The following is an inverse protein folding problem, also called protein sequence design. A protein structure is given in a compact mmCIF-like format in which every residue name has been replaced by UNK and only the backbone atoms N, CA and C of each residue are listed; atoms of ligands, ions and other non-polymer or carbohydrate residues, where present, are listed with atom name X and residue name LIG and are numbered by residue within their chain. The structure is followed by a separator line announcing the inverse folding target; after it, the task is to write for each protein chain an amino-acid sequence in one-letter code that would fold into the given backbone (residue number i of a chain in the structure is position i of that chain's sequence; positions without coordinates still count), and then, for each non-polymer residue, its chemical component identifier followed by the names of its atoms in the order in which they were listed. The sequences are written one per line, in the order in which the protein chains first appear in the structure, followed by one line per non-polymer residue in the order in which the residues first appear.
data_IF_762262387011
#
_entry.id   IF_762262387011
#
_cell.length_a   1.000
_cell.length_b   1.000
_cell.length_c   1.000
_cell.angle_alpha   90.00
_cell.angle_beta   90.00
_cell.angle_gamma   90.00
#
_symmetry.space_group_name_H-M   'P 1'
#
loop_
_entity.id
_entity.type
_entity.pdbx_description
1 polymer ?
#
# COMPACT_ATOMS: atom_id res chain seq x y z
N UNK A 1 -52.64 83.34 -3.12
CA UNK A 1 -52.17 82.32 -4.28
C UNK A 1 -50.96 82.02 -3.83
N UNK A 2 -50.72 80.29 -3.44
CA UNK A 2 -49.78 79.32 -3.30
C UNK A 2 -49.00 78.85 -4.67
N UNK A 3 -47.86 79.29 -5.16
CA UNK A 3 -47.39 78.62 -6.01
C UNK A 3 -46.10 77.44 -5.65
N UNK A 4 -46.57 75.63 -5.69
CA UNK A 4 -46.14 75.40 -5.24
C UNK A 4 -45.04 75.03 -6.47
N UNK A 5 -43.76 75.48 -5.79
CA UNK A 5 -42.29 75.12 -6.63
C UNK A 5 -42.58 73.72 -6.65
N UNK A 6 -42.76 72.91 -8.03
CA UNK A 6 -41.94 71.39 -8.55
C UNK A 6 -40.89 71.32 -8.69
N UNK A 7 -40.07 71.01 -7.89
CA UNK A 7 -38.43 70.66 -7.67
C UNK A 7 -38.10 69.07 -8.87
N UNK A 8 -37.99 69.79 -9.65
CA UNK A 8 -37.82 68.49 -11.25
C UNK A 8 -36.21 67.78 -10.49
N UNK A 9 -36.07 67.00 -9.87
CA UNK A 9 -35.05 66.17 -9.33
C UNK A 9 -34.18 66.06 -10.89
N UNK A 10 -33.54 66.49 -11.49
CA UNK A 10 -32.80 66.25 -12.63
C UNK A 10 -31.80 64.95 -12.03
N UNK A 11 -32.06 63.92 -12.86
CA UNK A 11 -31.13 62.57 -12.87
C UNK A 11 -29.84 63.07 -13.04
N UNK A 12 -28.56 62.62 -12.17
CA UNK A 12 -27.28 63.12 -12.56
C UNK A 12 -26.74 62.89 -13.54
N UNK A 13 -25.64 63.18 -14.49
CA UNK A 13 -25.37 63.34 -15.88
C UNK A 13 -24.79 62.16 -16.00
N UNK A 14 -23.93 61.53 -14.67
CA UNK A 14 -22.95 60.23 -14.53
C UNK A 14 -24.05 59.23 -14.11
N UNK A 15 -25.08 59.14 -13.35
CA UNK A 15 -26.12 58.25 -13.25
C UNK A 15 -26.88 57.74 -15.10
N UNK A 16 -27.20 58.71 -16.00
CA UNK A 16 -27.56 58.53 -16.99
C UNK A 16 -26.52 57.69 -17.78
N UNK A 17 -25.20 57.74 -17.89
CA UNK A 17 -24.05 57.29 -18.81
C UNK A 17 -23.55 56.00 -17.64
N UNK A 18 -23.58 55.69 -16.41
CA UNK A 18 -23.01 54.70 -15.65
C UNK A 18 -24.20 53.26 -15.76
N UNK A 19 -25.41 53.94 -15.82
CA UNK A 19 -26.55 53.34 -15.91
C UNK A 19 -26.54 52.02 -17.18
N UNK A 20 -26.61 52.75 -18.08
CA UNK A 20 -26.34 51.77 -19.43
C UNK A 20 -25.78 51.34 -19.22
N UNK A 21 -24.36 51.51 -19.29
CA UNK A 21 -22.84 50.88 -19.38
C UNK A 21 -22.95 49.79 -18.46
N UNK A 22 -23.81 49.62 -17.55
CA UNK A 22 -23.78 48.84 -16.14
C UNK A 22 -24.66 47.88 -17.20
N UNK A 23 -25.91 47.86 -17.59
CA UNK A 23 -26.35 47.35 -18.29
C UNK A 23 -26.06 46.71 -19.51
N UNK A 24 -25.05 46.85 -19.84
CA UNK A 24 -24.54 46.41 -21.47
C UNK A 24 -23.31 45.16 -20.43
N UNK A 25 -22.88 46.24 -19.83
CA UNK A 25 -21.74 44.80 -18.87
C UNK A 25 -22.44 43.46 -18.99
N UNK A 26 -23.69 43.74 -18.01
CA UNK A 26 -24.32 42.47 -17.44
C UNK A 26 -24.83 41.90 -18.66
N UNK A 27 -25.39 42.50 -19.54
CA UNK A 27 -25.53 41.84 -20.87
C UNK A 27 -25.13 41.12 -21.72
N UNK A 28 -23.83 41.19 -21.63
CA UNK A 28 -22.36 40.90 -22.00
C UNK A 28 -21.93 39.65 -21.59
N UNK A 29 -21.66 39.85 -20.45
CA UNK A 29 -21.53 38.62 -19.66
C UNK A 29 -22.67 37.62 -19.69
N UNK A 30 -23.93 37.75 -19.15
CA UNK A 30 -25.05 36.83 -19.68
C UNK A 30 -25.27 36.01 -20.87
N UNK A 31 -24.91 37.17 -22.00
CA UNK A 31 -25.02 36.42 -23.33
C UNK A 31 -23.60 35.35 -23.88
N UNK A 32 -22.24 35.72 -23.10
CA UNK A 32 -21.50 35.20 -23.17
C UNK A 32 -21.44 33.78 -22.48
N UNK A 33 -22.23 33.78 -21.02
CA UNK A 33 -22.56 32.76 -20.06
C UNK A 33 -23.95 31.57 -21.21
N UNK A 34 -24.35 32.25 -21.80
CA UNK A 34 -25.15 31.47 -22.46
C UNK A 34 -24.75 31.04 -23.61
N UNK A 35 -24.16 31.49 -24.32
CA UNK A 35 -22.84 30.97 -25.69
C UNK A 35 -21.71 29.68 -25.21
N UNK A 36 -21.43 29.69 -23.10
CA UNK A 36 -20.73 28.93 -22.99
C UNK A 36 -21.81 27.46 -22.56
N UNK A 37 -22.93 27.91 -22.15
CA UNK A 37 -23.70 26.73 -22.13
C UNK A 37 -24.64 26.29 -22.97
N UNK A 38 -24.81 26.98 -24.56
CA UNK A 38 -25.31 26.32 -25.48
C UNK A 38 -24.00 25.70 -25.93
N UNK A 39 -23.28 26.22 -26.61
CA UNK A 39 -21.86 25.71 -27.11
C UNK A 39 -21.40 24.09 -27.01
N UNK A 40 -21.65 23.61 -25.42
CA UNK A 40 -21.31 22.47 -24.93
C UNK A 40 -19.76 22.75 -24.49
N UNK A 41 -19.72 23.55 -24.24
CA UNK A 41 -17.61 23.72 -24.22
C UNK A 41 -17.66 23.45 -22.59
N UNK A 42 -18.40 23.69 -22.10
CA UNK A 42 -18.34 23.10 -20.60
C UNK A 42 -18.48 21.91 -19.98
N UNK A 43 -18.97 21.23 -20.92
CA UNK A 43 -19.28 19.68 -20.87
C UNK A 43 -18.00 19.23 -21.65
N UNK A 44 -17.51 19.72 -22.57
CA UNK A 44 -16.13 19.62 -23.49
C UNK A 44 -14.70 19.49 -22.16
N UNK A 45 -15.07 20.88 -21.46
CA UNK A 45 -14.00 20.78 -20.59
C UNK A 45 -14.18 20.44 -19.27
N UNK A 46 -15.13 19.68 -18.81
CA UNK A 46 -15.51 18.57 -17.90
C UNK A 46 -14.57 17.39 -18.33
N UNK A 47 -15.42 17.11 -19.82
CA UNK A 47 -14.77 15.14 -19.94
C UNK A 47 -13.23 15.65 -20.92
N UNK A 48 -13.03 16.49 -20.82
CA UNK A 48 -11.37 16.73 -20.78
C UNK A 48 -10.65 16.66 -19.55
N UNK A 49 -10.90 17.07 -18.94
CA UNK A 49 -10.64 17.41 -17.08
C UNK A 49 -10.74 16.07 -16.44
N UNK A 50 -11.59 15.16 -17.11
CA UNK A 50 -12.12 14.01 -16.73
C UNK A 50 -11.18 13.09 -17.12
N UNK A 51 -11.01 13.12 -18.26
CA UNK A 51 -9.95 12.17 -18.75
C UNK A 51 -8.23 12.65 -18.56
N UNK A 52 -8.18 13.61 -18.57
CA UNK A 52 -6.87 14.26 -17.87
C UNK A 52 -6.35 13.17 -16.17
N UNK A 53 -7.34 13.18 -15.77
CA UNK A 53 -7.13 12.45 -13.78
C UNK A 53 -7.46 11.43 -14.26
N UNK A 54 -8.06 10.28 -15.38
CA UNK A 54 -8.00 9.31 -15.28
C UNK A 54 -6.41 8.76 -16.14
N UNK A 55 -5.78 9.74 -17.08
CA UNK A 55 -4.71 9.52 -17.97
C UNK A 55 -3.61 9.24 -16.51
N UNK A 56 -3.53 10.25 -15.53
CA UNK A 56 -2.64 10.48 -14.82
C UNK A 56 -3.05 9.49 -13.47
N UNK A 57 -3.86 9.41 -13.56
CA UNK A 57 -4.12 8.11 -12.19
C UNK A 57 -3.63 6.89 -12.97
N UNK A 58 -4.13 6.23 -14.40
CA UNK A 58 -3.27 5.15 -15.09
C UNK A 58 -1.93 5.53 -14.89
N UNK A 59 -1.21 6.32 -15.15
CA UNK A 59 0.10 6.53 -15.39
C UNK A 59 0.84 5.80 -13.81
N UNK A 60 0.16 6.49 -12.78
CA UNK A 60 0.17 6.42 -11.30
C UNK A 60 0.44 4.76 -11.50
N UNK A 61 -0.72 4.07 -11.57
CA UNK A 61 -1.24 2.69 -11.28
C UNK A 61 -0.24 2.41 -11.98
N UNK A 62 0.30 2.48 -13.00
CA UNK A 62 1.25 1.31 -13.88
C UNK A 62 2.78 1.82 -13.33
N UNK A 63 3.04 2.93 -12.88
CA UNK A 63 3.99 2.91 -12.36
C UNK A 63 4.23 2.57 -10.90
N UNK A 64 3.31 2.46 -10.10
CA UNK A 64 3.03 1.75 -8.70
C UNK A 64 3.18 0.18 -9.32
N UNK A 65 2.33 -0.33 -10.23
CA UNK A 65 2.95 -1.59 -10.50
C UNK A 65 4.04 -2.04 -11.24
N UNK A 66 4.78 -1.38 -12.00
CA UNK A 66 5.73 -1.33 -12.17
C UNK A 66 6.77 -1.54 -10.74
N UNK A 67 7.10 -0.49 -10.05
CA UNK A 67 7.97 -0.23 -8.94
C UNK A 67 7.68 -1.70 -8.16
N UNK A 68 6.59 -2.01 -7.53
CA UNK A 68 6.26 -3.41 -7.13
C UNK A 68 6.68 -4.78 -7.63
N UNK A 69 6.22 -4.87 -9.24
CA UNK A 69 6.71 -6.18 -10.04
C UNK A 69 8.62 -6.33 -9.84
N UNK A 70 9.26 -5.14 -10.00
CA UNK A 70 10.79 -4.92 -9.73
C UNK A 70 11.03 -5.69 -8.50
N UNK A 71 10.01 -5.70 -7.71
CA UNK A 71 10.50 -6.44 -6.02
C UNK A 71 10.65 -8.08 -6.35
N UNK A 72 9.50 -9.00 -6.98
CA UNK A 72 9.55 -9.89 -6.98
C UNK A 72 10.67 -10.95 -7.19
N UNK A 73 11.31 -10.62 -8.41
CA UNK A 73 12.26 -11.41 -8.75
C UNK A 73 13.26 -11.47 -7.91
N UNK A 74 13.72 -10.51 -6.73
CA UNK A 74 14.85 -10.81 -5.83
C UNK A 74 14.24 -11.59 -4.42
N UNK A 75 12.98 -11.81 -4.26
CA UNK A 75 12.62 -12.62 -3.24
C UNK A 75 12.58 -14.07 -3.98
N UNK A 76 12.63 -13.68 -5.01
CA UNK A 76 11.99 -15.30 -5.81
C UNK A 76 13.54 -16.04 -5.75
N UNK A 77 14.86 -15.16 -6.34
CA UNK A 77 16.26 -15.27 -5.94
C UNK A 77 16.67 -15.32 -4.75
N UNK A 78 16.07 -14.88 -3.87
CA UNK A 78 16.37 -15.28 -2.28
C UNK A 78 15.96 -16.32 -1.67
N UNK A 79 14.68 -16.61 -2.27
CA UNK A 79 13.80 -18.06 -1.63
C UNK A 79 14.84 -19.28 -2.32
N UNK A 80 15.33 -19.10 -3.92
CA UNK A 80 16.14 -20.14 -4.02
C UNK A 80 17.73 -20.11 -3.26
N UNK A 81 18.26 -19.28 -3.00
CA UNK A 81 19.25 -19.34 -2.01
C UNK A 81 19.10 -19.49 -0.58
N UNK A 82 17.80 -19.46 0.34
CA UNK A 82 17.80 -20.13 1.58
C UNK A 82 17.31 -21.48 1.20
N UNK A 83 16.67 -21.91 -0.06
CA UNK A 83 16.57 -23.74 -0.01
C UNK A 83 17.58 -24.35 0.09
N UNK A 84 19.07 -23.51 -0.75
CA UNK A 84 19.96 -24.19 -0.73
C UNK A 84 20.65 -23.99 0.27
N UNK A 85 20.86 -23.39 1.20
CA UNK A 85 21.25 -23.08 2.66
C UNK A 85 20.82 -24.32 3.39
N UNK A 86 19.40 -24.37 2.94
CA UNK A 86 18.85 -25.16 4.25
C UNK A 86 19.02 -26.63 3.55
N UNK A 87 18.75 -27.24 2.54
CA UNK A 87 19.52 -28.61 1.51
C UNK A 87 20.61 -28.63 2.12
N UNK A 88 22.34 -27.45 2.05
CA UNK A 88 23.25 -27.87 2.53
C UNK A 88 22.89 -28.46 4.04
N UNK A 89 22.38 -27.55 4.63
CA UNK A 89 22.59 -27.64 6.26
C UNK A 89 22.13 -29.08 6.33
N UNK A 90 21.04 -29.58 5.98
CA UNK A 90 20.14 -30.90 6.29
C UNK A 90 21.03 -32.16 6.08
N UNK A 91 21.70 -32.07 4.55
CA UNK A 91 23.09 -32.77 4.22
C UNK A 91 23.86 -32.50 5.61
N UNK A 92 24.79 -31.58 5.64
CA UNK A 92 26.08 -31.69 6.37
C UNK A 92 25.27 -32.44 7.49
N UNK A 93 24.52 -32.19 8.43
CA UNK A 93 24.34 -32.65 9.83
C UNK A 93 23.19 -34.04 9.47
N UNK A 94 22.89 -34.64 8.27
CA UNK A 94 22.36 -36.08 8.21
C UNK A 94 21.11 -35.88 9.03
N UNK A 95 20.62 -34.33 9.02
CA UNK A 95 19.24 -34.63 9.51
C UNK A 95 17.92 -33.94 7.73
N UNK A 96 16.95 -34.72 8.88
CA UNK A 96 15.49 -34.33 7.52
C UNK A 96 14.79 -32.94 7.84
N UNK A 97 13.84 -32.21 6.88
CA UNK A 97 13.38 -31.94 6.95
C UNK A 97 12.06 -31.90 8.13
N UNK A 98 11.74 -32.90 8.82
CA UNK A 98 11.22 -33.31 9.49
C UNK A 98 11.40 -32.94 11.33
N UNK A 99 13.02 -33.00 10.95
CA UNK A 99 13.42 -32.47 12.55
C UNK A 99 13.40 -30.91 12.49
N UNK A 100 13.39 -30.56 11.59
CA UNK A 100 13.18 -28.79 11.57
C UNK A 100 11.86 -28.50 12.30
N UNK A 101 10.98 -29.09 11.92
CA UNK A 101 9.88 -28.92 13.05
C UNK A 101 9.79 -29.40 14.29
N UNK A 102 11.31 -30.30 14.86
CA UNK A 102 10.63 -30.73 15.82
C UNK A 102 12.10 -30.23 17.08
N UNK A 103 13.07 -28.93 16.06
CA UNK A 103 14.42 -28.82 17.06
C UNK A 103 14.38 -27.63 17.22
N UNK A 104 14.55 -26.90 18.02
CA UNK A 104 14.93 -25.78 17.96
C UNK A 104 16.12 -24.58 18.05
N UNK A 105 17.39 -25.36 17.81
CA UNK A 105 18.66 -25.55 17.38
C UNK A 105 18.75 -24.98 16.13
N UNK A 106 18.55 -26.40 15.28
CA UNK A 106 18.14 -26.63 14.34
C UNK A 106 17.54 -25.58 13.49
N UNK A 107 16.17 -25.13 14.10
CA UNK A 107 15.52 -23.56 13.49
C UNK A 107 16.39 -22.53 13.67
N UNK A 108 17.35 -22.14 14.97
CA UNK A 108 17.71 -21.41 15.15
C UNK A 108 19.35 -21.05 13.99
N UNK A 109 19.62 -21.95 13.86
CA UNK A 109 21.21 -22.39 13.26
C UNK A 109 20.66 -22.29 11.65
N UNK A 110 19.69 -22.60 11.39
CA UNK A 110 18.80 -22.29 9.93
C UNK A 110 18.38 -20.91 9.47
N UNK A 111 18.15 -19.94 10.77
CA UNK A 111 17.85 -18.59 10.98
C UNK A 111 19.15 -17.71 10.85
N UNK A 112 19.99 -18.31 11.25
CA UNK A 112 21.41 -17.25 10.99
C UNK A 112 21.69 -17.35 9.87
N UNK A 113 22.15 -18.60 9.45
CA UNK A 113 22.75 -19.21 8.11
C UNK A 113 21.55 -18.36 7.03
N UNK A 114 20.69 -18.03 7.17
CA UNK A 114 19.57 -17.17 6.15
C UNK A 114 19.98 -15.74 6.18
N UNK A 115 20.36 -15.71 7.30
CA UNK A 115 20.23 -13.77 7.84
C UNK A 115 20.75 -12.68 6.94
N UNK A 116 22.28 -13.52 6.38
CA UNK A 116 22.72 -12.82 5.32
C UNK A 116 22.19 -12.75 3.69
N UNK A 117 21.40 -13.61 3.42
CA UNK A 117 20.60 -12.97 2.36
C UNK A 117 19.19 -12.05 2.42
N UNK A 118 18.85 -12.19 3.72
CA UNK A 118 17.66 -11.14 4.23
C UNK A 118 18.35 -10.12 4.22
N UNK A 119 19.91 -9.70 5.07
CA UNK A 119 20.27 -8.69 4.84
C UNK A 119 20.60 -7.99 3.26
N UNK A 120 20.77 -8.65 2.39
CA UNK A 120 20.91 -8.03 1.07
C UNK A 120 19.98 -8.35 0.82
N UNK A 121 19.31 -8.54 0.36
CA UNK A 121 17.64 -8.60 0.42
C UNK A 121 16.96 -6.45 0.36
N UNK A 122 17.41 -6.48 1.74
CA UNK A 122 17.16 -5.35 2.29
C UNK A 122 18.13 -4.08 1.64
N UNK A 123 18.95 -4.20 1.53
CA UNK A 123 19.86 -3.47 1.39
C UNK A 123 20.49 -3.43 -0.52
N UNK A 124 20.42 -4.56 -1.13
CA UNK A 124 20.04 -4.19 -2.39
C UNK A 124 18.94 -3.81 -3.33
N UNK A 125 17.91 -4.43 -2.64
CA UNK A 125 16.96 -3.87 -3.27
C UNK A 125 16.04 -2.47 -2.57
N UNK A 126 16.56 -2.15 -1.57
CA UNK A 126 16.28 -0.80 -0.79
C UNK A 126 14.34 -1.23 -0.49
N UNK A 127 14.19 -2.12 0.66
CA UNK A 127 12.82 -2.64 0.94
C UNK A 127 12.89 -2.26 2.49
N UNK A 128 12.28 -2.35 3.02
CA UNK A 128 12.44 -1.66 4.99
C UNK A 128 12.07 -2.77 5.34
N UNK A 129 11.23 -4.39 4.71
CA UNK A 129 11.47 -5.04 5.83
C UNK A 129 12.01 -6.15 4.88
N UNK A 130 12.73 -7.18 5.44
CA UNK A 130 12.69 -8.36 4.79
C UNK A 130 12.66 -10.11 5.92
N UNK A 131 11.86 -11.06 5.68
CA UNK A 131 11.76 -11.81 6.95
C UNK A 131 11.65 -12.92 6.19
N UNK A 132 11.88 -14.25 6.77
CA UNK A 132 11.92 -15.63 7.12
C UNK A 132 10.85 -16.21 8.03
N UNK A 133 9.66 -17.23 7.55
CA UNK A 133 9.15 -17.54 8.33
C UNK A 133 9.19 -19.42 8.41
N UNK A 134 9.46 -19.99 9.31
CA UNK A 134 9.43 -21.28 8.98
C UNK A 134 7.58 -22.61 9.63
N UNK A 135 7.66 -22.73 8.91
CA UNK A 135 6.51 -23.70 9.25
C UNK A 135 6.46 -24.70 10.88
N UNK A 136 7.23 -24.26 11.58
CA UNK A 136 7.58 -24.87 12.90
C UNK A 136 7.34 -24.35 14.15
N UNK A 137 6.84 -25.17 14.93
CA UNK A 137 6.57 -24.10 16.76
C UNK A 137 7.81 -22.98 16.97
N UNK A 138 7.91 -22.54 17.90
CA UNK A 138 8.26 -21.39 18.55
C UNK A 138 9.85 -21.76 18.55
N UNK A 139 10.57 -21.12 18.89
CA UNK A 139 12.25 -21.45 19.18
C UNK A 139 12.42 -21.18 20.58
N UNK A 140 10.95 -20.95 21.40
CA UNK A 140 10.79 -21.25 22.91
C UNK A 140 9.76 -22.71 22.71
N UNK A 141 9.85 -23.10 24.53
CA UNK A 141 9.64 -24.09 24.44
C UNK A 141 7.42 -23.53 24.55
N UNK A 142 6.78 -22.97 23.90
CA UNK A 142 5.59 -23.02 24.02
C UNK A 142 5.12 -23.75 22.82
N UNK A 143 4.39 -24.93 23.05
CA UNK A 143 3.72 -26.15 22.45
C UNK A 143 2.27 -25.38 21.84
N UNK A 144 2.01 -24.56 20.79
CA UNK A 144 0.99 -24.07 20.53
C UNK A 144 1.29 -23.70 19.08
N UNK A 145 0.35 -24.78 17.91
CA UNK A 145 0.02 -24.96 16.62
C UNK A 145 -0.31 -23.56 16.29
N UNK A 146 -0.27 -22.52 16.66
CA UNK A 146 -0.19 -21.03 16.54
C UNK A 146 0.88 -20.58 16.29
N UNK A 147 2.10 -20.55 16.92
CA UNK A 147 3.34 -20.36 17.06
C UNK A 147 4.30 -20.54 15.52
N UNK A 148 5.19 -19.47 15.49
CA UNK A 148 5.85 -19.73 14.08
C UNK A 148 7.38 -19.11 14.30
N UNK A 149 8.22 -19.64 14.44
CA UNK A 149 9.79 -19.66 14.62
C UNK A 149 9.85 -19.02 13.38
N UNK A 150 10.73 -17.53 13.09
CA UNK A 150 11.20 -16.56 11.98
C UNK A 150 12.23 -15.75 12.11
N UNK A 151 12.59 -15.10 11.50
CA UNK A 151 13.65 -13.77 11.37
C UNK A 151 13.42 -12.66 10.37
N UNK A 152 12.63 -11.42 11.27
CA UNK A 152 12.18 -10.26 10.67
C UNK A 152 13.07 -9.05 10.90
N UNK A 153 13.65 -8.65 9.77
CA UNK A 153 14.48 -7.78 10.32
C UNK A 153 14.32 -6.58 9.40
N UNK A 154 14.01 -4.91 10.11
CA UNK A 154 13.40 -3.99 9.52
C UNK A 154 14.58 -2.89 9.32
N UNK A 155 15.13 -2.25 8.09
CA UNK A 155 15.49 -0.89 7.94
C UNK A 155 14.79 -0.11 7.47
N UNK A 156 14.18 1.00 8.97
CA UNK A 156 12.91 2.15 8.44
C UNK A 156 13.42 3.00 7.51
N UNK A 157 14.58 3.14 6.92
CA UNK A 157 14.98 4.34 6.09
C UNK A 157 15.96 3.60 4.78
N UNK A 158 15.99 2.49 4.79
CA UNK A 158 16.39 1.63 3.55
C UNK A 158 16.73 2.56 2.44
N UNK A 159 15.51 3.36 2.15
CA UNK A 159 15.12 4.09 0.86
C UNK A 159 16.14 5.47 0.88
N UNK A 160 15.99 6.29 2.14
CA UNK A 160 16.82 7.28 2.16
C UNK A 160 18.94 6.93 2.69
N UNK A 161 19.13 5.66 2.96
CA UNK A 161 20.09 5.68 3.56
C UNK A 161 20.80 4.21 3.51
N UNK A 162 21.68 4.00 2.50
CA UNK A 162 21.69 2.91 1.92
C UNK A 162 23.42 2.58 2.14
N UNK A 163 23.19 2.82 3.69
CA UNK A 163 24.53 2.24 4.53
C UNK A 163 24.84 0.76 4.25
N UNK A 164 26.08 0.11 3.99
CA UNK A 164 26.51 -1.04 4.21
C UNK A 164 26.11 -1.60 6.12
N UNK A 165 26.00 -0.95 7.05
CA UNK A 165 26.43 -1.07 8.67
C UNK A 165 25.01 -1.84 8.83
N UNK A 166 25.29 -3.34 9.61
CA UNK A 166 24.10 -3.90 9.68
C UNK A 166 23.63 -3.37 10.86
N UNK A 167 24.27 -2.32 11.74
CA UNK A 167 23.81 -1.53 12.99
C UNK A 167 22.56 -0.66 12.77
N UNK A 168 22.40 0.17 11.66
CA UNK A 168 20.85 0.33 11.20
C UNK A 168 19.24 -0.58 10.72
N UNK A 169 19.85 -1.91 10.58
CA UNK A 169 18.96 -3.01 10.31
C UNK A 169 18.62 -3.45 11.96
N UNK A 170 17.48 -3.14 12.42
CA UNK A 170 17.03 -4.07 13.73
C UNK A 170 15.89 -4.93 13.91
N UNK A 171 16.12 -5.97 14.25
CA UNK A 171 15.09 -6.87 14.54
C UNK A 171 13.27 -6.74 15.24
N UNK A 172 12.60 -7.27 14.67
CA UNK A 172 11.20 -6.74 14.61
C UNK A 172 10.81 -8.19 15.46
N UNK A 173 10.93 -9.22 14.93
CA UNK A 173 10.99 -10.58 15.51
C UNK A 173 11.91 -11.78 15.06
N UNK A 174 12.18 -12.55 15.90
CA UNK A 174 12.87 -13.66 16.31
C UNK A 174 13.81 -13.84 17.43
N UNK A 175 14.73 -14.80 17.54
CA UNK A 175 15.59 -15.28 19.32
C UNK A 175 16.55 -13.70 19.39
N UNK A 176 16.58 -13.43 20.25
CA UNK A 176 17.54 -12.67 21.21
C UNK A 176 19.34 -13.03 20.99
N UNK A 177 19.10 -14.52 20.84
CA UNK A 177 20.17 -14.94 20.95
C UNK A 177 21.04 -14.84 19.12
N UNK A 178 19.57 -14.84 18.63
CA UNK A 178 20.03 -14.63 16.87
C UNK A 178 20.67 -13.05 16.69
N UNK A 179 20.06 -12.11 17.19
CA UNK A 179 20.05 -10.68 17.62
C UNK A 179 21.30 -10.69 17.72
N UNK A 180 21.79 -11.35 19.26
CA UNK A 180 23.46 -10.81 19.35
C UNK A 180 24.63 -11.86 18.73
N UNK A 181 24.26 -12.44 18.04
CA UNK A 181 25.08 -12.99 17.17
C UNK A 181 25.35 -12.23 15.44
N UNK A 182 24.04 -11.86 14.88
CA UNK A 182 23.76 -11.37 14.00
C UNK A 182 24.67 -9.56 14.22
N UNK A 183 24.42 -9.25 15.54
CA UNK A 183 25.24 -8.14 16.00
C UNK A 183 24.26 -6.62 15.86
N UNK A 184 22.86 -7.07 15.75
CA UNK A 184 21.55 -6.22 15.11
C UNK A 184 21.01 -5.75 16.45
N UNK A 185 19.88 -4.90 16.54
CA UNK A 185 20.05 -4.37 18.03
C UNK A 185 18.12 -5.13 17.72
N UNK A 186 17.81 -5.30 18.61
CA UNK A 186 16.11 -5.47 19.06
C UNK A 186 15.03 -4.01 18.34
N UNK A 187 14.17 -4.19 18.07
CA UNK A 187 13.19 -3.46 17.89
C UNK A 187 12.66 -2.97 19.64
N UNK A 188 11.64 -1.97 19.80
CA UNK A 188 11.33 -1.62 20.87
C UNK A 188 9.65 -2.73 20.78
N UNK A 189 9.33 -2.77 19.69
CA UNK A 189 8.18 -3.66 19.63
C UNK A 189 8.95 -5.18 19.24
N UNK A 190 9.59 -5.35 19.73
CA UNK A 190 9.90 -6.55 19.17
C UNK A 190 9.34 -8.20 19.96
N UNK A 191 9.15 -9.31 19.00
CA UNK A 191 8.41 -10.44 19.22
C UNK A 191 9.43 -11.04 19.63
N UNK A 192 9.55 -12.35 20.13
CA UNK A 192 10.19 -13.48 20.39
C UNK A 192 10.30 -14.77 19.05
N UNK A 193 8.43 -14.37 18.20
CA UNK A 193 8.18 -15.55 17.30
C UNK A 193 6.79 -14.76 16.57
N UNK A 194 6.35 -15.44 15.64
CA UNK A 194 5.28 -15.07 15.17
C UNK A 194 3.82 -15.85 15.94
N UNK A 195 3.08 -15.36 16.22
CA UNK A 195 1.45 -16.10 16.74
C UNK A 195 0.76 -15.14 15.85
N UNK A 196 0.20 -16.23 15.21
CA UNK A 196 -0.97 -16.16 14.24
C UNK A 196 -2.35 -16.30 15.11
N UNK A 197 -3.18 -15.58 14.89
CA UNK A 197 -4.18 -15.02 15.54
C UNK A 197 -5.46 -14.63 14.69
N UNK A 198 -6.73 -14.22 15.28
CA UNK A 198 -7.61 -14.27 14.41
C UNK A 198 -7.87 -12.53 14.28
N UNK A 199 -7.13 -12.11 15.15
CA UNK A 199 -6.97 -10.52 15.55
C UNK A 199 -6.35 -9.51 14.19
N UNK A 200 -4.81 -10.38 13.43
CA UNK A 200 -4.82 -9.92 12.22
C UNK A 200 -4.67 -10.64 10.52
N UNK A 201 -4.54 -10.17 9.83
CA UNK A 201 -4.54 -10.78 8.14
C UNK A 201 -2.86 -11.34 8.38
N UNK A 202 -3.00 -12.66 8.43
CA UNK A 202 -1.81 -13.39 8.07
C UNK A 202 -1.72 -13.98 6.56
N UNK A 203 -2.51 -13.56 5.75
CA UNK A 203 -2.57 -13.79 3.98
C UNK A 203 -0.97 -14.11 3.44
N UNK A 204 0.07 -12.79 4.36
CA UNK A 204 0.98 -12.89 3.91
C UNK A 204 1.93 -14.22 3.97
N UNK A 205 1.50 -15.20 5.33
CA UNK A 205 1.82 -16.27 5.29
C UNK A 205 1.09 -17.56 4.59
N UNK A 206 -0.15 -17.47 4.61
CA UNK A 206 -1.05 -18.31 5.03
C UNK A 206 -1.41 -18.88 3.14
N UNK A 207 -1.65 -18.01 2.69
CA UNK A 207 -1.15 -17.98 1.19
C UNK A 207 -0.38 -18.30 0.47
N UNK A 208 0.46 -17.99 0.98
CA UNK A 208 2.06 -18.66 0.19
C UNK A 208 2.40 -20.05 0.57
N UNK A 209 2.00 -20.79 1.86
CA UNK A 209 2.19 -22.13 2.69
C UNK A 209 1.01 -22.92 1.48
N UNK A 210 -0.20 -22.43 1.60
CA UNK A 210 -0.96 -23.56 0.49
C UNK A 210 -0.67 -23.65 -0.66
N UNK A 211 -0.19 -22.50 -0.86
CA UNK A 211 -0.18 -22.54 -2.75
C UNK A 211 0.56 -23.49 -3.45
N UNK A 212 1.26 -24.02 -2.82
CA UNK A 212 1.83 -25.65 -3.79
C UNK A 212 0.68 -26.84 -3.45
N UNK A 213 0.05 -26.74 -2.37
CA UNK A 213 -1.53 -27.66 -2.65
C UNK A 213 -2.32 -27.19 -3.61
N UNK A 214 -2.94 -25.89 -3.11
CA UNK A 214 -3.79 -25.83 -4.45
C UNK A 214 -3.16 -25.27 -5.64
N UNK A 215 -2.04 -25.34 -5.98
CA UNK A 215 -1.73 -25.22 -7.30
C UNK A 215 -0.07 -26.00 -7.96
N UNK A 216 -0.91 -27.40 -7.74
CA UNK A 216 0.65 -28.09 -7.85
C UNK A 216 1.25 -28.09 -9.14
N UNK A 217 0.49 -28.08 -10.22
CA UNK A 217 1.12 -27.75 -11.61
C UNK A 217 1.75 -26.79 -11.50
N UNK A 218 1.49 -25.64 -11.02
CA UNK A 218 1.79 -23.70 -11.12
C UNK A 218 3.44 -24.01 -11.07
N UNK A 219 4.70 -23.66 -11.79
CA UNK A 219 5.64 -23.48 -11.93
C UNK A 219 5.95 -22.55 -10.95
N UNK A 220 6.65 -22.35 -9.72
CA UNK A 220 7.18 -22.08 -8.40
C UNK A 220 7.85 -20.88 -8.14
N UNK A 221 8.09 -20.31 -9.62
CA UNK A 221 8.31 -18.74 -9.45
C UNK A 221 6.93 -18.09 -9.87
N UNK A 222 6.00 -18.37 -9.51
CA UNK A 222 4.30 -18.06 -10.09
C UNK A 222 3.52 -18.36 -9.02
N UNK A 223 4.43 -18.78 -7.81
CA UNK A 223 3.85 -19.00 -5.95
C UNK A 223 3.81 -17.84 -5.33
N UNK A 224 4.54 -16.76 -5.44
CA UNK A 224 4.44 -15.41 -4.73
C UNK A 224 3.59 -14.76 -4.85
N UNK A 225 3.19 -14.19 -3.84
CA UNK A 225 1.83 -13.41 -3.41
C UNK A 225 2.37 -12.01 -2.60
N UNK A 226 1.03 -11.00 -2.80
CA UNK A 226 0.82 -9.71 -2.24
C UNK A 226 0.20 -9.84 -1.44
N UNK A 227 0.51 -9.67 -0.05
CA UNK A 227 -0.97 -9.40 0.85
C UNK A 227 -1.13 -7.56 0.73
N UNK A 228 -2.31 -7.60 1.67
CA UNK A 228 -2.20 -5.99 1.91
C UNK A 228 -1.94 -5.16 3.05
N UNK A 229 -2.00 -4.39 3.57
CA UNK A 229 -1.52 -4.30 4.61
C UNK A 229 -1.65 -4.83 6.09
N UNK A 230 -0.59 -5.08 6.64
CA UNK A 230 -0.41 -6.34 7.37
C UNK A 230 0.27 -6.01 8.77
N UNK A 231 0.38 -6.26 9.85
CA UNK A 231 1.39 -6.19 10.76
C UNK A 231 1.66 -7.51 11.35
N UNK A 232 3.02 -8.02 12.15
CA UNK A 232 3.69 -8.77 12.56
C UNK A 232 3.42 -9.45 14.01
N UNK A 233 3.34 -7.85 14.58
CA UNK A 233 2.53 -8.00 16.03
C UNK A 233 1.71 -6.80 16.23
N UNK A 234 1.03 -7.06 17.07
CA UNK A 234 -0.08 -5.98 17.38
C UNK A 234 0.15 -4.57 17.62
N UNK A 235 1.77 -4.77 17.85
CA UNK A 235 2.73 -3.06 18.18
C UNK A 235 3.39 -2.64 17.06
N UNK A 236 3.91 -3.61 15.91
CA UNK A 236 4.62 -3.05 14.71
C UNK A 236 3.70 -2.51 13.65
N UNK A 237 4.66 -1.87 12.93
CA UNK A 237 4.54 -0.98 11.97
C UNK A 237 3.84 -1.53 10.52
N UNK A 238 2.64 -1.47 10.24
CA UNK A 238 2.10 -1.80 9.08
C UNK A 238 2.77 -2.08 7.73
N UNK A 239 2.88 -2.97 7.15
CA UNK A 239 3.74 -2.64 5.62
C UNK A 239 3.12 -3.77 4.81
N UNK A 240 2.84 -3.49 3.77
CA UNK A 240 2.59 -4.16 2.35
C UNK A 240 3.63 -5.42 2.10
N UNK A 241 3.65 -6.71 1.83
CA UNK A 241 4.15 -7.77 1.83
C UNK A 241 4.00 -8.20 0.52
N UNK A 242 5.57 -8.92 0.35
CA UNK A 242 5.59 -9.65 -0.81
C UNK A 242 6.23 -11.20 -0.16
N UNK A 243 5.44 -12.27 -0.61
CA UNK A 243 5.82 -13.51 -0.04
C UNK A 243 5.90 -14.27 -1.42
N UNK A 244 6.66 -15.25 -0.54
CA UNK A 244 7.21 -16.37 -1.58
C UNK A 244 7.43 -17.91 -0.79
N UNK A 245 6.79 -18.99 -1.51
CA UNK A 245 6.66 -20.60 -0.10
C UNK A 245 8.18 -20.98 -0.35
N UNK A 246 9.28 -21.21 0.39
CA UNK A 246 10.15 -21.93 0.67
C UNK A 246 9.74 -23.28 0.19
N UNK A 247 10.42 -23.85 -0.92
CA UNK A 247 9.89 -25.26 -1.41
C UNK A 247 11.19 -26.14 -0.84
N UNK A 248 11.40 -27.62 -0.69
CA UNK A 248 12.51 -28.35 -0.63
C UNK A 248 12.40 -29.18 -1.91
N UNK A 249 13.21 -29.61 -2.25
CA UNK A 249 13.60 -30.53 -3.37
C UNK A 249 12.42 -31.95 -4.01
N UNK A 250 11.70 -32.22 -2.45
CA UNK A 250 10.76 -33.04 -2.52
C UNK A 250 9.96 -32.33 -2.81
N UNK A 251 9.17 -30.92 -2.91
CA UNK A 251 8.72 -30.12 -3.00
C UNK A 251 7.55 -29.98 -1.92
N UNK A 252 7.63 -30.13 -0.49
CA UNK A 252 7.12 -29.62 0.82
C UNK A 252 7.53 -28.26 1.19
N UNK A 253 6.46 -27.44 0.92
CA UNK A 253 6.52 -26.25 1.72
C UNK A 253 6.85 -26.23 2.88
N UNK A 254 7.97 -25.88 3.31
CA UNK A 254 8.19 -25.76 4.73
C UNK A 254 8.90 -24.09 5.54
N UNK A 255 8.05 -22.97 4.72
CA UNK A 255 7.88 -22.14 5.22
C UNK A 255 8.18 -20.65 4.29
N UNK A 256 7.61 -19.72 4.43
CA UNK A 256 7.78 -18.18 3.59
C UNK A 256 8.99 -17.40 3.49
N UNK A 257 9.56 -16.59 2.64
CA UNK A 257 10.45 -15.72 2.78
C UNK A 257 9.91 -14.50 1.99
N UNK A 258 10.19 -13.29 2.74
CA UNK A 258 9.50 -12.03 2.12
C UNK A 258 9.61 -10.66 2.55
N UNK A 259 9.68 -9.34 1.92
CA UNK A 259 9.60 -8.39 1.95
C UNK A 259 8.51 -7.72 2.67
N UNK A 260 8.49 -6.64 3.64
CA UNK A 260 7.99 -5.69 3.47
C UNK A 260 8.12 -3.80 2.70
N UNK A 261 7.09 -3.38 1.77
CA UNK A 261 7.40 -1.98 1.91
C UNK A 261 6.05 -1.38 2.93
N UNK A 262 6.83 -0.23 3.35
CA UNK A 262 6.11 0.66 4.01
C UNK A 262 5.33 1.64 3.75
N UNK A 263 4.45 1.99 4.31
CA UNK A 263 3.08 3.19 3.49
C UNK A 263 4.11 4.37 3.45
N UNK A 264 4.92 5.02 3.88
CA UNK A 264 5.87 6.11 3.61
C UNK A 264 6.62 5.66 2.08
N UNK A 265 7.16 4.43 1.83
CA UNK A 265 7.82 3.95 1.00
C UNK A 265 7.34 4.33 -0.20
N UNK A 266 5.77 3.79 -0.32
CA UNK A 266 4.85 3.53 -1.47
C UNK A 266 4.46 5.22 -1.53
N UNK A 267 3.85 5.71 -0.62
CA UNK A 267 3.53 7.26 -0.75
C UNK A 267 4.37 8.54 -1.38
N UNK A 268 6.08 8.23 -1.16
CA UNK A 268 6.79 8.48 -1.71
C UNK A 268 7.24 9.01 -3.14
N UNK A 269 6.51 7.53 -3.86
CA UNK A 269 6.26 7.33 -5.25
C UNK A 269 4.87 7.64 -5.69
N UNK A 270 4.05 8.55 -4.80
CA UNK A 270 2.82 8.81 -5.42
C UNK A 270 2.33 10.21 -4.56
N UNK A 271 3.37 11.54 -5.23
CA UNK A 271 3.31 12.97 -4.39
C UNK A 271 2.12 13.51 -4.85
N UNK A 272 1.38 13.91 -3.52
CA UNK A 272 0.58 14.71 -3.69
C UNK A 272 0.63 15.96 -4.91
N UNK A 273 1.66 16.91 -4.81
CA UNK A 273 1.60 17.87 -5.67
C UNK A 273 1.80 17.82 -7.41
N UNK A 274 1.14 16.39 -7.60
CA UNK A 274 1.02 16.15 -9.55
C UNK A 274 -0.33 17.23 -9.65
N UNK A 275 -1.03 17.73 -9.03
CA UNK A 275 -2.19 18.42 -8.68
C UNK A 275 -1.87 19.92 -8.50
N UNK A 276 -2.09 20.82 -9.23
CA UNK A 276 -1.86 22.28 -9.57
C UNK A 276 -3.00 22.97 -8.13
N UNK A 277 -3.59 22.64 -7.67
CA UNK A 277 -4.59 22.85 -6.48
C UNK A 277 -5.04 21.74 -5.29
N UNK A 278 -4.82 21.88 -4.27
CA UNK A 278 -4.57 21.04 -3.30
C UNK A 278 -6.45 20.63 -2.76
N UNK A 279 -7.10 20.28 -4.61
CA UNK A 279 -8.61 20.32 -4.69
C UNK A 279 -8.56 18.72 -4.83
N UNK A 280 -7.23 17.83 -4.90
CA UNK A 280 -7.19 16.34 -5.41
C UNK A 280 -6.17 15.58 -4.41
N UNK A 281 -6.65 14.50 -4.54
CA UNK A 281 -5.24 13.41 -3.43
C UNK A 281 -5.89 12.07 -4.37
N UNK A 282 -4.56 11.50 -4.43
CA UNK A 282 -4.29 9.52 -4.66
C UNK A 282 -4.83 9.21 -3.49
N UNK A 283 -5.84 8.01 -4.01
CA UNK A 283 -5.95 7.19 -2.89
C UNK A 283 -5.68 6.21 -3.61
N UNK A 284 -5.05 4.52 -2.35
CA UNK A 284 -4.76 3.43 -2.84
C UNK A 284 -6.27 2.36 -1.76
N UNK A 285 -6.74 1.90 -2.55
CA UNK A 285 -7.99 1.43 -2.02
C UNK A 285 -7.84 -0.61 -2.41
N UNK A 286 -8.38 -1.23 -1.42
CA UNK A 286 -8.74 -2.63 -1.72
C UNK A 286 -9.73 -3.26 -1.75
N UNK A 287 -10.59 -4.27 -2.19
CA UNK A 287 -11.68 -4.80 -2.14
C UNK A 287 -10.94 -6.11 -1.74
N UNK A 288 -11.40 -6.54 -0.63
CA UNK A 288 -11.15 -7.70 0.16
C UNK A 288 -12.08 -8.37 -0.29
N UNK A 289 -13.26 -7.97 -0.15
CA UNK A 289 -14.21 -9.31 -0.48
C UNK A 289 -14.45 -9.35 -1.62
N UNK A 290 -14.12 -9.00 -2.72
CA UNK A 290 -14.73 -8.91 -4.20
C UNK A 290 -16.08 -8.58 -4.20
N UNK A 291 -16.70 -7.85 -3.46
CA UNK A 291 -17.80 -7.27 -3.20
C UNK A 291 -18.14 -5.79 -4.14
N UNK A 292 -17.00 -5.03 -4.76
CA UNK A 292 -16.95 -3.93 -5.22
C UNK A 292 -16.88 -2.68 -4.34
N UNK A 293 -16.80 -3.06 -3.29
CA UNK A 293 -16.26 -2.30 -2.27
C UNK A 293 -15.56 -2.12 -2.11
N UNK A 294 -14.45 -0.66 -2.07
CA UNK A 294 -13.04 -0.39 -2.12
C UNK A 294 -12.74 0.52 -0.59
N UNK A 295 -12.22 -0.36 0.09
CA UNK A 295 -11.90 0.55 1.23
C UNK A 295 -10.23 1.09 1.14
N UNK A 296 -10.21 2.39 1.66
CA UNK A 296 -8.68 3.44 1.58
C UNK A 296 -8.14 2.64 2.40
N UNK A 297 -6.54 2.06 1.64
CA UNK A 297 -5.80 1.83 2.46
C UNK A 297 -4.07 3.31 2.79
N UNK A 298 -4.41 3.72 1.60
CA UNK A 298 -3.16 4.71 1.46
C UNK A 298 -3.92 6.00 0.97
N UNK A 299 -2.98 7.29 1.31
CA UNK A 299 -3.54 8.36 0.62
C UNK A 299 -2.51 9.15 0.27
N UNK A 300 -2.31 10.24 -0.45
CA UNK A 300 -1.68 11.03 -0.76
C UNK A 300 -2.33 12.72 -1.33
N UNK A 301 -2.65 13.41 0.01
CA UNK A 301 -2.79 14.72 -0.55
C UNK A 301 -3.48 15.10 0.52
N UNK A 302 -4.00 17.02 0.90
CA UNK A 302 -4.58 17.19 1.96
C UNK A 302 -5.86 17.21 2.12
N UNK A 303 -6.62 16.80 0.77
CA UNK A 303 -7.76 17.37 0.70
C UNK A 303 -8.73 15.67 1.57
N UNK A 304 -7.49 14.68 1.37
CA UNK A 304 -8.04 13.41 2.17
C UNK A 304 -8.69 13.64 3.42
N UNK A 305 -8.32 14.41 4.22
CA UNK A 305 -8.80 14.66 5.72
C UNK A 305 -10.24 15.48 5.92
N UNK A 306 -10.46 15.77 4.74
CA UNK A 306 -11.74 16.58 4.44
C UNK A 306 -12.65 15.60 3.75
N UNK A 307 -12.52 14.74 3.08
CA UNK A 307 -13.41 13.93 2.46
C UNK A 307 -13.44 12.37 2.56
N UNK A 308 -12.62 11.97 3.56
CA UNK A 308 -12.26 10.51 3.45
C UNK A 308 -12.32 10.39 5.51
N UNK A 309 -13.26 9.73 6.13
CA UNK A 309 -13.27 9.53 7.59
C UNK A 309 -12.86 7.66 7.45
N UNK A 310 -12.78 7.35 8.89
CA UNK A 310 -12.55 6.02 8.59
C UNK A 310 -13.43 4.96 8.16
N UNK A 311 -14.57 5.43 8.34
CA UNK A 311 -15.89 4.66 7.45
C UNK A 311 -16.39 4.84 6.12
N UNK A 312 -15.44 5.54 5.22
CA UNK A 312 -15.58 6.00 3.98
C UNK A 312 -15.15 4.80 3.25
N UNK A 313 -15.97 3.87 2.22
CA UNK A 313 -15.95 3.45 1.24
C UNK A 313 -15.91 3.81 -0.37
N UNK A 314 -15.43 3.27 -0.95
CA UNK A 314 -15.94 3.62 -2.50
C UNK A 314 -16.69 2.42 -3.41
N UNK A 315 -18.00 2.75 -3.41
CA UNK A 315 -18.31 2.15 -4.46
C UNK A 315 -18.68 2.28 -6.16
N UNK A 316 -18.43 0.72 -6.67
CA UNK A 316 -18.44 0.88 -7.82
C UNK A 316 -19.46 1.17 -8.54
N UNK A 317 -20.78 1.36 -7.96
CA UNK A 317 -22.19 1.23 -8.42
C UNK A 317 -22.57 2.51 -9.23
N UNK A 318 -22.10 3.34 -9.43
CA UNK A 318 -22.59 4.30 -10.04
C UNK A 318 -22.00 4.45 -11.78
N UNK A 319 -22.50 5.47 -12.42
CA UNK A 319 -22.85 5.57 -14.11
C UNK A 319 -20.97 4.90 -14.16
N UNK A 320 -20.60 4.18 -14.31
CA UNK A 320 -19.51 3.41 -14.95
C UNK A 320 -18.55 3.93 -16.20
N UNK A 321 -19.51 4.62 -16.39
CA UNK A 321 -18.85 5.38 -18.09
C UNK A 321 -17.47 6.03 -18.02
N UNK A 322 -16.63 6.49 -17.26
CA UNK A 322 -15.91 7.05 -16.73
C UNK A 322 -14.73 6.39 -15.72
N UNK A 323 -15.18 5.17 -15.11
CA UNK A 323 -14.57 4.71 -14.11
C UNK A 323 -15.09 5.52 -12.51
N UNK A 324 -15.98 6.15 -12.66
CA UNK A 324 -16.33 6.62 -11.75
C UNK A 324 -16.86 5.98 -10.16
N UNK A 325 -16.29 6.02 -9.34
CA UNK A 325 -16.97 5.13 -7.96
C UNK A 325 -17.55 6.50 -6.88
N UNK A 326 -18.68 6.20 -6.07
CA UNK A 326 -19.42 6.65 -5.35
C UNK A 326 -18.59 6.40 -3.68
N UNK A 327 -18.53 7.98 -3.21
CA UNK A 327 -17.79 7.90 -1.82
C UNK A 327 -19.15 7.70 -1.08
N UNK A 328 -19.06 6.67 -0.40
CA UNK A 328 -20.26 6.69 0.35
C UNK A 328 -19.55 6.69 2.04
N UNK A 329 -20.30 7.68 3.14
CA UNK A 329 -20.03 7.42 4.55
C UNK A 329 -21.18 7.04 5.56
N UNK A 330 -20.39 5.77 5.87
CA UNK A 330 -21.51 5.37 6.50
C UNK A 330 -23.04 4.53 5.74
N UNK A 331 -23.79 4.97 6.41
CA UNK A 331 -25.05 4.57 5.77
C UNK A 331 -26.18 5.92 4.69
N UNK A 332 -25.24 6.90 4.58
CA UNK A 332 -25.37 8.22 3.87
C UNK A 332 -24.61 8.17 2.66
N UNK A 333 -25.18 8.27 1.58
CA UNK A 333 -24.72 8.40 -0.08
C UNK A 333 -24.14 10.02 0.18
N UNK A 334 -22.27 10.37 -0.30
CA UNK A 334 -22.91 11.51 -0.33
C UNK A 334 -21.90 11.39 -2.18
N UNK A 335 -22.47 12.12 -2.63
CA UNK A 335 -22.17 12.62 -4.45
C UNK A 335 -20.64 13.01 -4.50
N UNK A 336 -19.75 12.16 -4.65
CA UNK A 336 -18.46 13.00 -4.78
C UNK A 336 -17.70 12.03 -5.42
N UNK A 337 -17.76 12.75 -6.83
CA UNK A 337 -16.56 11.64 -7.88
C UNK A 337 -15.39 11.09 -7.02
N UNK A 338 -15.15 9.84 -6.86
CA UNK A 338 -13.46 9.40 -6.75
C UNK A 338 -13.60 8.41 -8.02
N UNK A 339 -12.18 8.31 -8.98
CA UNK A 339 -11.80 7.77 -9.84
C UNK A 339 -10.82 6.70 -9.61
N UNK A 340 -11.19 5.98 -10.30
CA UNK A 340 -10.37 4.80 -9.96
C UNK A 340 -10.10 3.74 -11.80
N UNK A 341 -8.78 3.37 -12.15
CA UNK A 341 -8.95 1.91 -12.59
C UNK A 341 -8.48 1.11 -11.63
#
# INVERSE_FOLDING_TARGET
MNGKSEKVHGKSMLSKVMIPMLILGILEVAVFAIVMLVSGELTYIKKYSYNLLIEKTANRASYVEYMLNQKTSPVYETAVEINHITEEYLDENGITLDQLSEDKEVNKELLIRSSDALVSLIRRDMVNDAFIILDTGSLYDTDTDTVRAGLYLRDTDAYENSTTDIKDIYMEMGSSDIAHELGTALDSEWAPHLVINDDNDFSFYTVPMESKELYPDKPVYNLGYWSGFSKISPSAQKSMKYTFPLVSSDGRVYGVVGIGLMEKTILKNIPANDFFNESACYIISSDIEGDGIYTPELHSGPIYTRLVSADTVFDENADNSYGIYELRQGTKAHPSAAYSE
#
